data_IF_867344454274
#
_entry.id   IF_867344454274
#
_cell.length_a   1.000
_cell.length_b   1.000
_cell.length_c   1.000
_cell.angle_alpha   90.00
_cell.angle_beta   90.00
_cell.angle_gamma   90.00
#
_symmetry.space_group_name_H-M   'P 1'
#
loop_
_entity.id
_entity.type
_entity.pdbx_description
1 polymer ?
#
# COMPACT_ATOMS: atom_id res chain seq x y z
N UNK A 1 -1.07 -2.83 -2.82
CA UNK A 1 -1.15 -4.38 -2.41
C UNK A 1 -2.08 -4.74 -3.45
N UNK A 2 -1.84 -5.93 -3.66
CA UNK A 2 -2.47 -6.82 -4.84
C UNK A 2 -3.23 -8.19 -3.96
N UNK A 3 -4.50 -8.40 -3.84
CA UNK A 3 -5.00 -9.18 -2.90
C UNK A 3 -5.94 -9.91 -4.17
N UNK A 4 -5.88 -11.50 -3.49
CA UNK A 4 -6.64 -12.20 -4.38
C UNK A 4 -8.22 -11.97 -4.00
N UNK A 5 -9.13 -12.35 -4.74
CA UNK A 5 -10.85 -12.50 -4.89
C UNK A 5 -10.79 -13.35 -3.27
N UNK A 6 -9.93 -14.73 -3.00
CA UNK A 6 -10.76 -15.34 -2.29
C UNK A 6 -9.97 -14.85 -0.71
N UNK A 7 -9.43 -13.20 -1.16
CA UNK A 7 -8.64 -13.43 0.36
C UNK A 7 -9.46 -12.50 1.16
N UNK A 8 -9.88 -13.61 2.17
CA UNK A 8 -10.94 -13.65 3.53
C UNK A 8 -10.20 -12.30 4.40
N UNK A 9 -9.74 -11.13 4.85
CA UNK A 9 -9.16 -10.70 5.39
C UNK A 9 -10.40 -10.27 6.44
N UNK A 10 -10.96 -10.75 7.30
CA UNK A 10 -11.85 -10.89 8.45
C UNK A 10 -11.32 -9.72 9.02
N UNK A 11 -12.24 -8.54 9.14
CA UNK A 11 -11.47 -7.48 9.88
C UNK A 11 -10.79 -6.34 9.66
N UNK A 12 -10.32 -6.37 7.96
CA UNK A 12 -10.12 -5.20 7.35
C UNK A 12 -11.42 -4.38 7.30
N UNK A 13 -11.47 -3.89 8.44
CA UNK A 13 -12.91 -2.64 8.02
C UNK A 13 -12.11 -1.45 8.61
N UNK A 14 -12.00 -0.15 8.35
CA UNK A 14 -11.37 1.29 9.01
C UNK A 14 -10.45 1.00 9.55
N UNK A 15 -9.03 0.83 9.31
CA UNK A 15 -7.35 0.96 10.24
C UNK A 15 -7.39 2.12 10.84
N UNK A 16 -8.64 2.73 11.47
CA UNK A 16 -8.31 4.15 12.23
C UNK A 16 -8.96 3.57 13.63
N UNK A 17 -9.79 2.33 13.61
CA UNK A 17 -9.86 2.02 14.51
C UNK A 17 -9.24 0.65 15.42
N UNK A 18 -8.50 0.22 15.16
CA UNK A 18 -7.11 -0.70 15.23
C UNK A 18 -6.11 -0.35 15.86
N UNK A 19 -6.01 -0.94 17.30
CA UNK A 19 -4.92 -1.26 17.83
C UNK A 19 -3.47 -1.70 17.48
N UNK A 20 -2.28 -1.18 17.44
CA UNK A 20 -1.10 -1.02 16.95
C UNK A 20 -1.06 -2.89 16.67
N UNK A 21 -1.05 -3.45 17.91
CA UNK A 21 -0.58 -4.87 18.08
C UNK A 21 -2.01 -5.54 16.84
N UNK A 22 -3.25 -4.86 16.90
CA UNK A 22 -4.27 -5.39 15.74
C UNK A 22 -3.61 -5.23 14.21
N UNK A 23 -3.02 -3.94 14.05
CA UNK A 23 -2.21 -3.92 12.88
C UNK A 23 -1.27 -4.59 12.16
N UNK A 24 -0.78 -4.91 13.07
CA UNK A 24 0.61 -5.43 12.79
C UNK A 24 0.20 -6.58 12.31
N UNK A 25 -0.44 -7.40 13.27
CA UNK A 25 -1.26 -9.40 12.74
C UNK A 25 -1.43 -8.65 11.35
N UNK A 26 -2.68 -7.88 11.00
CA UNK A 26 -3.14 -7.80 9.92
C UNK A 26 -2.39 -7.29 8.73
N UNK A 27 -1.08 -6.59 9.14
CA UNK A 27 -0.45 -6.33 8.01
C UNK A 27 0.82 -8.06 7.43
N UNK A 28 0.75 -8.50 8.42
CA UNK A 28 1.48 -9.90 8.19
C UNK A 28 0.52 -10.87 7.54
N UNK A 29 -0.63 -10.57 7.74
CA UNK A 29 -1.70 -11.46 7.36
C UNK A 29 -2.06 -10.82 5.94
N UNK A 30 -1.80 -9.52 5.90
CA UNK A 30 -2.12 -9.06 4.53
C UNK A 30 -1.14 -9.40 3.48
N UNK A 31 0.81 -9.42 4.01
CA UNK A 31 1.45 -9.72 3.12
C UNK A 31 1.56 -11.23 2.79
N UNK A 32 0.94 -12.20 3.44
CA UNK A 32 0.96 -13.66 3.23
C UNK A 32 0.37 -13.53 2.38
N UNK A 33 -1.25 -13.31 2.39
CA UNK A 33 -2.42 -13.60 1.43
C UNK A 33 -2.24 -12.53 0.21
N UNK A 34 -1.38 -11.77 0.76
CA UNK A 34 -0.88 -10.70 -0.90
C UNK A 34 -0.13 -11.66 -1.93
N UNK A 35 -0.65 -11.33 -3.51
CA UNK A 35 -0.43 -11.93 -4.64
C UNK A 35 0.99 -11.09 -4.72
N UNK A 36 0.84 -9.70 -4.86
CA UNK A 36 1.98 -9.46 -4.55
C UNK A 36 1.96 -7.83 -3.82
N UNK A 37 2.88 -7.17 -3.51
CA UNK A 37 3.01 -6.10 -2.50
C UNK A 37 3.92 -5.40 -2.74
N UNK A 38 3.81 -3.86 -2.80
CA UNK A 38 5.28 -2.83 -2.88
C UNK A 38 5.02 -2.07 -1.70
N UNK A 39 6.19 -1.54 -1.07
CA UNK A 39 6.06 -0.58 -0.51
C UNK A 39 7.03 0.59 -0.74
N UNK A 40 6.78 1.90 -1.01
CA UNK A 40 7.51 3.15 -1.52
C UNK A 40 6.76 4.16 -0.71
N UNK A 41 8.28 5.09 -0.83
CA UNK A 41 8.08 6.15 0.05
C UNK A 41 8.91 7.44 -0.61
N UNK A 42 8.61 8.32 -0.46
CA UNK A 42 9.30 9.82 -1.08
C UNK A 42 9.55 10.20 0.02
N UNK A 43 11.08 10.59 -0.01
CA UNK A 43 12.21 11.24 0.97
C UNK A 43 11.50 13.02 1.16
N UNK A 44 11.64 13.15 2.15
CA UNK A 44 11.79 14.97 3.22
C UNK A 44 12.31 15.43 1.49
N UNK A 45 13.67 15.31 0.75
CA UNK A 45 14.21 16.16 -0.08
C UNK A 45 12.93 15.99 -1.39
N UNK A 46 12.35 15.08 -1.51
CA UNK A 46 11.78 15.05 -2.70
C UNK A 46 10.29 15.73 -2.64
N UNK A 47 9.59 15.72 -1.64
CA UNK A 47 9.07 16.48 -0.97
C UNK A 47 9.25 17.92 -1.03
N UNK A 48 10.22 18.19 -0.45
CA UNK A 48 10.69 19.78 -0.76
C UNK A 48 11.07 20.40 -2.41
N UNK A 49 11.41 19.51 -3.58
CA UNK A 49 11.73 20.00 -4.27
C UNK A 49 10.14 19.61 -5.56
N UNK A 50 9.32 18.50 -4.69
CA UNK A 50 8.46 18.27 -5.93
C UNK A 50 7.40 18.86 -5.69
N UNK A 51 6.65 19.43 -3.79
CA UNK A 51 5.48 19.83 -3.78
C UNK A 51 5.11 18.41 -2.68
N UNK A 52 4.18 18.08 -2.06
CA UNK A 52 3.70 16.86 -1.54
C UNK A 52 2.63 16.03 -2.72
N UNK A 53 2.13 16.73 -3.42
CA UNK A 53 1.22 15.99 -4.65
C UNK A 53 2.09 15.42 -4.98
N UNK A 54 2.99 15.74 -5.79
CA UNK A 54 3.98 15.01 -6.92
C UNK A 54 4.58 14.08 -6.24
N UNK A 55 5.24 14.21 -5.18
CA UNK A 55 5.79 13.41 -4.19
C UNK A 55 5.16 12.04 -3.71
N UNK A 56 3.51 12.22 -3.62
CA UNK A 56 2.98 11.25 -3.23
C UNK A 56 2.89 10.28 -4.73
N UNK A 57 2.78 11.14 -5.83
CA UNK A 57 2.75 10.36 -7.11
C UNK A 57 3.85 9.84 -7.65
N UNK A 58 4.99 10.30 -7.26
CA UNK A 58 6.14 9.54 -7.65
C UNK A 58 6.26 8.61 -6.62
N UNK A 59 5.77 8.37 -4.94
CA UNK A 59 5.82 7.13 -4.44
C UNK A 59 4.76 5.82 -4.61
N UNK A 60 3.79 6.87 -5.47
CA UNK A 60 2.74 5.81 -6.25
C UNK A 60 3.45 5.05 -7.36
N UNK A 61 3.87 6.08 -8.20
CA UNK A 61 4.66 5.38 -9.31
C UNK A 61 5.56 4.28 -9.16
N UNK A 62 6.26 4.79 -7.96
CA UNK A 62 7.77 3.21 -7.56
C UNK A 62 7.24 2.53 -7.04
N UNK A 63 5.90 2.59 -6.28
CA UNK A 63 5.10 1.15 -5.85
C UNK A 63 4.52 0.62 -7.00
N UNK A 64 4.07 1.16 -7.97
CA UNK A 64 3.60 0.33 -8.78
C UNK A 64 4.44 -0.48 -9.61
N UNK A 65 5.59 0.45 -9.64
CA UNK A 65 6.96 -0.33 -10.57
C UNK A 65 7.53 -1.50 -9.79
N UNK A 66 7.86 -1.25 -8.57
CA UNK A 66 8.12 -2.12 -7.57
C UNK A 66 7.04 -3.49 -7.55
N UNK A 67 6.38 -3.89 -7.57
CA UNK A 67 5.21 -4.86 -7.95
C UNK A 67 5.58 -6.00 -8.85
N UNK A 68 5.79 -7.04 -8.22
CA UNK A 68 6.24 -8.14 -8.88
C UNK A 68 5.20 -8.89 -9.82
N UNK A 69 4.21 -8.11 -10.48
CA UNK A 69 3.33 -8.29 -10.81
C UNK A 69 2.42 -7.13 -11.63
N UNK A 70 2.52 -7.17 -12.76
CA UNK A 70 1.45 -5.18 -13.14
C UNK A 70 0.19 -5.76 -12.83
N UNK A 71 -0.10 -4.63 -12.00
CA UNK A 71 -1.78 -4.46 -12.07
C UNK A 71 -2.85 -4.00 -12.76
N UNK A 72 -3.20 -4.71 -13.99
CA UNK A 72 -4.65 -3.99 -14.61
C UNK A 72 -5.48 -3.49 -14.37
N UNK A 73 -5.64 -3.08 -13.20
CA UNK A 73 -6.55 -2.08 -12.17
C UNK A 73 -5.94 -1.54 -11.11
N UNK A 74 -5.90 -0.22 -10.71
CA UNK A 74 -5.16 0.06 -9.57
C UNK A 74 -6.36 0.98 -9.23
N UNK A 75 -6.52 0.62 -7.76
CA UNK A 75 -7.94 1.69 -7.05
C UNK A 75 -6.41 2.62 -5.77
N UNK A 76 -6.59 3.72 -6.38
CA UNK A 76 -6.21 4.32 -5.45
C UNK A 76 -7.29 5.49 -4.65
N UNK A 77 -6.70 5.79 -3.64
CA UNK A 77 -7.88 6.88 -2.59
C UNK A 77 -7.08 8.08 -2.51
N UNK A 78 -7.42 9.12 -3.01
CA UNK A 78 -7.57 10.45 -3.19
C UNK A 78 -7.80 11.73 -2.11
#
# INVERSE_FOLDING_TARGET
>A
VILSSDCDLAGLTDSKNLSEKKRDMLALAIKEQAVAWCVASASVGEIAQLNILHANMLAMTRKVKGLAIEPQLIRIDG
#
